data_IF_821389642822
#
_entry.id   IF_821389642822
#
_cell.length_a   1.000
_cell.length_b   1.000
_cell.length_c   1.000
_cell.angle_alpha   90.00
_cell.angle_beta   90.00
_cell.angle_gamma   90.00
#
_symmetry.space_group_name_H-M   'P 1'
#
loop_
_entity.id
_entity.type
_entity.pdbx_description
1 polymer ?
#
# COMPACT_ATOMS: atom_id res chain seq x y z
N UNK A 1 -21.43 32.81 21.13
CA UNK A 1 -22.57 32.37 20.10
C UNK A 1 -22.26 30.71 20.24
N UNK A 2 -21.24 30.04 19.58
CA UNK A 2 -21.48 28.15 19.53
C UNK A 2 -20.90 28.02 20.77
N UNK A 3 -19.94 28.47 21.32
CA UNK A 3 -19.78 27.73 23.07
C UNK A 3 -21.43 27.53 23.81
N UNK A 4 -22.44 28.69 23.56
CA UNK A 4 -23.66 28.24 23.56
C UNK A 4 -24.28 27.60 23.64
N UNK A 5 -24.64 27.49 21.66
CA UNK A 5 -25.20 26.48 21.51
C UNK A 5 -24.17 24.66 21.77
N UNK A 6 -23.00 24.96 21.88
CA UNK A 6 -22.67 23.47 22.17
C UNK A 6 -22.74 23.14 23.89
N UNK A 7 -22.63 24.08 24.42
CA UNK A 7 -23.41 23.91 26.01
C UNK A 7 -24.74 23.31 26.17
N UNK A 8 -25.80 24.18 25.31
CA UNK A 8 -27.21 23.75 25.11
C UNK A 8 -27.35 22.34 24.81
N UNK A 9 -26.62 22.37 23.89
CA UNK A 9 -26.69 20.46 23.04
C UNK A 9 -26.34 20.02 23.97
N UNK A 10 -25.02 19.88 24.76
CA UNK A 10 -24.50 18.78 25.36
C UNK A 10 -25.47 18.95 26.89
N UNK A 11 -26.02 20.01 27.29
CA UNK A 11 -26.77 19.74 28.64
C UNK A 11 -28.22 18.86 28.26
N UNK A 12 -28.89 19.77 26.59
CA UNK A 12 -30.09 19.07 26.82
C UNK A 12 -30.18 17.48 26.01
N UNK A 13 -29.11 17.06 25.68
CA UNK A 13 -28.21 15.90 25.60
C UNK A 13 -28.01 15.50 26.48
N UNK A 14 -27.65 15.55 27.76
CA UNK A 14 -27.46 14.72 28.92
C UNK A 14 -28.59 14.66 29.63
N UNK A 15 -29.49 16.07 29.72
CA UNK A 15 -30.94 15.60 30.59
C UNK A 15 -31.82 14.80 29.91
N UNK A 16 -31.82 14.83 28.73
CA UNK A 16 -32.29 13.43 27.87
C UNK A 16 -32.05 12.10 27.60
N UNK A 17 -31.07 12.33 27.82
CA UNK A 17 -30.10 10.98 27.69
C UNK A 17 -29.99 10.08 28.69
N UNK A 18 -29.26 10.49 29.65
CA UNK A 18 -28.83 9.87 31.07
C UNK A 18 -30.44 9.18 31.63
N UNK A 19 -31.16 9.43 31.54
CA UNK A 19 -32.36 8.95 32.37
C UNK A 19 -33.17 7.96 31.19
N UNK A 20 -33.36 7.75 30.06
CA UNK A 20 -33.33 7.11 28.85
C UNK A 20 -32.65 5.75 28.86
N UNK A 21 -31.54 6.10 29.34
CA UNK A 21 -30.37 4.91 29.14
C UNK A 21 -30.52 3.92 30.75
N UNK A 22 -30.76 5.15 31.74
CA UNK A 22 -30.98 3.70 32.86
C UNK A 22 -32.65 3.54 32.84
N UNK A 23 -33.19 3.82 32.28
CA UNK A 23 -34.61 3.32 31.51
C UNK A 23 -34.31 2.50 31.16
N UNK A 24 -33.66 2.22 30.09
CA UNK A 24 -34.05 1.34 29.16
C UNK A 24 -33.78 -0.07 29.91
N UNK A 25 -32.84 0.18 31.17
CA UNK A 25 -32.43 -1.30 31.92
C UNK A 25 -34.22 -1.70 32.71
N UNK A 26 -35.10 -0.43 32.91
CA UNK A 26 -35.95 -0.73 33.64
C UNK A 26 -37.95 -0.77 32.53
N UNK A 27 -37.53 -0.70 31.28
CA UNK A 27 -38.37 -0.45 30.94
C UNK A 27 -38.92 -1.87 29.82
N UNK A 28 -37.89 -2.74 29.77
CA UNK A 28 -37.74 -3.24 28.59
C UNK A 28 -38.34 -4.67 29.48
N UNK A 29 -38.46 -4.74 30.99
CA UNK A 29 -39.24 -6.00 31.35
C UNK A 29 -40.59 -5.75 31.44
N UNK A 30 -41.32 -4.49 31.02
CA UNK A 30 -42.52 -4.39 30.57
C UNK A 30 -43.43 -4.12 29.17
N UNK A 31 -42.69 -3.68 28.20
CA UNK A 31 -42.81 -3.52 27.18
C UNK A 31 -42.86 -5.56 26.18
N UNK A 32 -42.10 -6.26 26.96
CA UNK A 32 -42.07 -7.38 25.90
C UNK A 32 -43.39 -8.30 26.07
N UNK A 33 -44.34 -7.86 26.93
CA UNK A 33 -45.92 -8.93 26.78
C UNK A 33 -46.38 -7.93 25.89
N UNK A 34 -46.40 -6.79 25.52
CA UNK A 34 -47.51 -6.27 24.41
C UNK A 34 -47.30 -5.21 23.29
N UNK A 35 -45.73 -4.96 22.71
CA UNK A 35 -45.34 -4.19 21.85
C UNK A 35 -46.27 -5.02 20.48
N UNK A 36 -47.08 -3.78 19.82
CA UNK A 36 -47.52 -3.95 18.59
C UNK A 36 -46.58 -4.29 17.77
N UNK A 37 -46.65 -5.02 16.54
CA UNK A 37 -45.58 -4.94 15.50
C UNK A 37 -44.29 -3.61 15.11
N UNK A 38 -45.07 -2.28 14.92
CA UNK A 38 -44.49 -1.02 14.87
C UNK A 38 -44.89 -0.48 15.65
N UNK A 39 -43.91 -0.75 17.18
CA UNK A 39 -43.71 0.56 18.23
C UNK A 39 -42.71 1.76 17.10
N UNK A 40 -43.38 3.01 17.17
CA UNK A 40 -42.62 3.74 16.63
C UNK A 40 -41.40 4.58 17.92
N UNK A 41 -41.88 4.17 18.83
CA UNK A 41 -40.97 4.94 20.24
C UNK A 41 -40.28 3.91 20.21
N UNK A 42 -39.98 2.49 20.67
CA UNK A 42 -38.76 2.08 20.36
C UNK A 42 -38.08 2.00 19.65
N UNK A 43 -38.48 2.36 18.01
CA UNK A 43 -38.06 2.35 16.75
C UNK A 43 -36.79 3.48 16.73
N UNK A 44 -37.43 4.54 17.38
CA UNK A 44 -36.94 5.82 17.35
C UNK A 44 -35.87 5.74 18.72
N UNK A 45 -35.93 4.87 19.24
CA UNK A 45 -35.02 4.91 20.46
C UNK A 45 -33.83 4.08 19.82
N UNK A 46 -33.92 3.31 19.59
CA UNK A 46 -32.75 2.24 18.91
C UNK A 46 -32.11 3.12 18.24
N UNK A 47 -32.59 3.52 17.07
CA UNK A 47 -32.22 4.26 16.19
C UNK A 47 -31.02 5.59 16.72
N UNK A 48 -31.55 5.99 17.81
CA UNK A 48 -31.18 6.95 18.31
C UNK A 48 -29.44 6.69 19.63
N UNK A 49 -29.84 5.11 20.16
CA UNK A 49 -28.93 4.66 20.79
C UNK A 49 -27.54 4.16 19.77
N UNK A 50 -28.25 3.41 18.53
CA UNK A 50 -27.39 3.42 17.24
C UNK A 50 -26.14 4.40 16.92
N UNK A 51 -27.11 5.71 16.73
CA UNK A 51 -26.61 7.15 16.63
C UNK A 51 -25.30 7.33 17.35
N UNK A 52 -25.57 7.24 18.63
CA UNK A 52 -24.59 7.56 19.93
C UNK A 52 -23.66 6.92 20.08
N UNK A 53 -23.57 5.48 20.01
CA UNK A 53 -22.57 4.42 19.73
C UNK A 53 -21.51 4.43 18.83
N UNK A 54 -22.35 4.73 17.66
CA UNK A 54 -21.18 5.04 16.57
C UNK A 54 -20.21 6.87 16.42
N UNK A 55 -21.35 7.53 17.05
CA UNK A 55 -20.50 8.89 17.70
C UNK A 55 -19.35 8.47 19.03
N UNK A 56 -19.52 7.67 19.49
CA UNK A 56 -18.69 7.04 20.96
C UNK A 56 -17.10 6.46 20.19
N UNK A 57 -17.60 5.72 19.13
CA UNK A 57 -16.99 4.96 18.66
C UNK A 57 -15.54 5.87 17.79
N UNK A 58 -16.44 6.85 17.35
CA UNK A 58 -15.81 7.73 15.95
C UNK A 58 -15.18 8.55 17.51
N UNK A 59 -15.14 9.49 18.39
CA UNK A 59 -14.57 10.01 19.24
C UNK A 59 -13.25 9.26 19.55
N UNK A 60 -13.43 7.88 20.22
CA UNK A 60 -12.69 6.95 20.68
C UNK A 60 -11.43 6.96 19.57
N UNK A 61 -11.99 6.78 18.07
CA UNK A 61 -11.43 6.12 17.15
C UNK A 61 -10.09 7.74 16.58
N UNK A 62 -10.73 9.16 16.92
CA UNK A 62 -10.08 10.07 16.72
C UNK A 62 -9.06 9.90 18.09
N UNK A 63 -9.51 10.01 18.60
CA UNK A 63 -8.63 10.45 20.28
C UNK A 63 -7.07 9.35 19.84
N UNK A 64 -7.73 8.19 19.73
CA UNK A 64 -6.44 7.22 19.45
C UNK A 64 -5.41 7.70 18.57
N UNK A 65 -6.84 7.83 17.35
CA UNK A 65 -5.27 8.52 16.29
C UNK A 65 -4.81 9.50 16.97
N UNK A 66 -4.97 10.55 17.33
CA UNK A 66 -4.44 12.13 17.89
C UNK A 66 -3.53 11.50 18.91
N UNK A 67 -3.48 10.27 19.83
CA UNK A 67 -2.59 10.39 20.86
C UNK A 67 -1.45 9.45 20.47
N UNK A 68 -1.84 8.56 19.37
CA UNK A 68 -0.39 7.70 18.64
C UNK A 68 0.50 8.48 17.20
N UNK A 69 -0.51 9.35 16.88
CA UNK A 69 0.27 10.32 15.78
C UNK A 69 1.19 11.35 16.62
N UNK A 70 0.77 11.84 18.16
CA UNK A 70 1.64 12.58 18.19
C UNK A 70 3.01 12.37 18.14
N UNK A 71 4.13 13.08 17.74
CA UNK A 71 5.27 12.37 17.77
C UNK A 71 6.20 12.42 19.53
N UNK A 72 6.29 11.36 20.18
CA UNK A 72 6.85 11.19 21.70
C UNK A 72 8.38 11.21 21.09
N UNK A 73 9.13 12.55 21.65
CA UNK A 73 10.39 12.40 22.09
C UNK A 73 10.70 11.68 23.12
N UNK A 74 10.46 10.20 22.84
CA UNK A 74 11.13 9.21 24.37
C UNK A 74 12.32 8.84 24.22
N UNK A 75 12.86 8.65 23.04
CA UNK A 75 14.47 7.88 23.03
C UNK A 75 15.54 8.84 23.32
N UNK A 76 15.05 10.46 23.47
CA UNK A 76 16.17 11.55 23.64
C UNK A 76 16.09 11.27 25.67
N UNK A 77 15.43 10.84 25.99
CA UNK A 77 15.55 10.92 28.07
C UNK A 77 16.77 10.03 28.47
N UNK A 78 17.00 9.05 27.48
CA UNK A 78 17.99 7.83 28.01
C UNK A 78 19.24 8.34 27.98
N UNK A 79 20.21 7.51 28.64
CA UNK A 79 21.95 8.05 28.73
C UNK A 79 22.64 7.93 27.57
N UNK A 80 21.97 6.91 26.53
CA UNK A 80 22.43 6.48 25.00
C UNK A 80 21.48 6.47 23.59
N UNK A 81 20.73 7.74 23.27
CA UNK A 81 19.73 8.28 22.51
C UNK A 81 19.82 7.57 21.60
N UNK A 82 21.09 7.71 20.98
CA UNK A 82 21.51 7.01 19.40
C UNK A 82 21.41 5.07 18.72
N UNK A 83 21.73 4.86 19.99
CA UNK A 83 21.75 2.90 20.67
C UNK A 83 20.68 2.60 20.31
N UNK A 84 19.25 3.64 21.45
CA UNK A 84 18.18 2.91 21.18
C UNK A 84 17.24 3.36 20.26
N UNK A 85 17.98 4.38 19.06
CA UNK A 85 17.21 5.08 18.59
C UNK A 85 17.51 3.69 17.30
N UNK A 86 18.68 3.51 17.20
CA UNK A 86 19.02 2.14 16.15
C UNK A 86 18.98 0.91 16.36
N UNK A 87 18.38 0.40 17.71
CA UNK A 87 17.69 -0.92 18.27
C UNK A 87 16.24 -0.72 17.65
N UNK A 88 15.74 0.61 17.98
CA UNK A 88 14.42 0.84 17.40
C UNK A 88 14.18 0.61 16.30
N UNK A 89 15.12 0.63 15.16
CA UNK A 89 15.27 1.15 13.78
C UNK A 89 15.08 -0.37 13.21
N UNK A 90 15.73 -1.39 13.73
CA UNK A 90 15.72 -3.01 13.89
C UNK A 90 15.28 -3.84 14.25
N UNK A 91 14.04 -2.86 15.27
CA UNK A 91 13.05 -4.02 15.57
C UNK A 91 12.01 -4.42 14.76
N UNK A 92 12.17 -5.19 13.96
CA UNK A 92 10.89 -5.69 12.68
C UNK A 92 9.60 -6.28 13.30
N UNK A 93 9.97 -6.97 14.91
CA UNK A 93 8.72 -7.88 15.42
C UNK A 93 7.82 -6.95 15.98
N UNK A 94 7.95 -5.62 15.88
CA UNK A 94 6.74 -4.62 16.74
C UNK A 94 6.95 -3.36 16.02
N UNK A 95 6.73 -3.38 14.99
CA UNK A 95 6.14 -2.13 13.94
C UNK A 95 6.34 -1.27 14.54
N UNK A 96 5.60 -1.36 15.62
CA UNK A 96 4.65 -0.02 16.16
C UNK A 96 6.11 1.04 16.46
N UNK A 97 7.09 0.27 16.94
CA UNK A 97 8.22 1.11 17.68
C UNK A 97 9.00 1.68 16.42
N UNK A 98 8.88 0.88 15.57
CA UNK A 98 9.74 0.71 14.28
C UNK A 98 9.49 2.38 13.43
N UNK A 99 8.05 2.58 13.41
CA UNK A 99 7.85 3.40 13.34
C UNK A 99 7.87 4.71 13.93
N UNK A 100 7.60 5.17 15.27
CA UNK A 100 8.29 5.48 16.04
C UNK A 100 9.50 5.61 15.82
N UNK A 101 10.58 5.16 15.70
CA UNK A 101 11.77 5.68 15.17
C UNK A 101 12.53 5.99 14.46
N UNK A 102 11.67 6.14 13.27
CA UNK A 102 11.85 6.18 12.20
C UNK A 102 11.31 7.63 11.88
N UNK A 103 10.05 8.26 12.67
CA UNK A 103 9.10 9.49 13.10
C UNK A 103 10.29 10.36 14.01
N UNK A 104 11.34 9.81 14.34
CA UNK A 104 11.86 10.48 15.60
C UNK A 104 13.29 10.47 14.77
N UNK A 105 13.76 9.49 14.20
CA UNK A 105 14.92 9.64 12.89
C UNK A 105 14.33 11.26 11.77
N UNK A 106 13.61 11.09 11.50
CA UNK A 106 12.76 12.12 10.71
C UNK A 106 13.27 13.59 11.30
N UNK A 107 12.93 13.62 12.65
CA UNK A 107 12.60 14.79 13.58
C UNK A 107 13.71 15.55 13.32
N UNK A 108 14.78 14.41 13.84
CA UNK A 108 16.06 14.90 14.48
C UNK A 108 16.51 15.20 12.86
N UNK A 109 16.77 14.57 11.75
CA UNK A 109 17.14 14.64 10.60
C UNK A 109 16.49 16.44 10.19
N UNK A 110 15.58 16.93 10.31
CA UNK A 110 15.18 18.60 9.81
C UNK A 110 15.25 19.30 10.69
N UNK A 111 15.06 18.93 12.15
CA UNK A 111 15.32 20.16 13.01
C UNK A 111 16.46 20.03 14.00
N UNK A 112 17.25 19.04 14.49
CA UNK A 112 18.16 19.28 15.52
C UNK A 112 19.63 19.18 15.07
N UNK A 113 20.05 20.33 14.75
CA UNK A 113 21.39 20.13 14.66
C UNK A 113 22.45 19.15 15.43
N UNK A 114 22.20 19.69 16.57
CA UNK A 114 23.27 18.96 17.76
C UNK A 114 22.85 17.64 17.86
N UNK A 115 22.13 16.97 17.60
CA UNK A 115 21.52 15.34 17.26
C UNK A 115 22.23 14.63 15.98
N UNK A 116 22.44 15.89 15.18
CA UNK A 116 22.82 15.59 13.96
C UNK A 116 24.62 15.30 13.47
N UNK A 117 24.94 16.26 14.16
CA UNK A 117 26.73 16.30 14.60
C UNK A 117 26.89 15.64 15.61
N UNK A 118 26.02 14.76 16.24
CA UNK A 118 26.43 13.94 17.09
C UNK A 118 26.93 12.21 16.62
N UNK A 119 25.22 12.32 15.50
CA UNK A 119 25.32 10.75 15.06
C UNK A 119 26.32 10.81 14.13
N UNK A 120 26.92 12.02 13.59
CA UNK A 120 28.02 11.76 12.88
C UNK A 120 29.20 11.67 13.13
N UNK A 121 29.79 12.33 14.64
CA UNK A 121 30.26 11.86 15.60
C UNK A 121 30.72 10.85 16.07
N UNK A 122 29.83 9.51 15.94
CA UNK A 122 29.83 8.26 16.48
C UNK A 122 30.54 7.47 15.71
N UNK A 123 31.73 6.94 15.61
CA UNK A 123 32.67 6.34 15.14
C UNK A 123 32.82 4.92 15.14
N UNK A 124 32.58 4.12 16.82
CA UNK A 124 32.76 3.23 17.29
C UNK A 124 31.75 2.78 18.53
N UNK A 125 30.72 2.16 18.20
CA UNK A 125 29.94 1.03 18.64
C UNK A 125 30.24 -0.16 18.57
N UNK A 126 30.84 -0.50 20.28
CA UNK A 126 31.15 -1.31 20.39
C UNK A 126 29.81 -2.27 20.79
N UNK A 127 29.13 -2.70 20.19
CA UNK A 127 27.80 -3.19 20.75
C UNK A 127 27.50 -4.43 21.92
N UNK A 128 26.82 -3.87 23.33
CA UNK A 128 27.03 -4.57 23.91
C UNK A 128 24.90 -4.93 23.84
N UNK A 129 24.31 -6.46 24.69
CA UNK A 129 23.27 -6.50 24.50
C UNK A 129 22.68 -7.26 23.15
N UNK A 130 22.78 -8.47 22.79
CA UNK A 130 21.76 -9.71 22.29
C UNK A 130 21.61 -9.40 20.78
N UNK A 131 22.07 -8.49 20.21
CA UNK A 131 22.39 -8.40 18.48
C UNK A 131 23.49 -9.40 17.75
N UNK A 132 23.34 -10.49 17.10
CA UNK A 132 24.30 -10.83 15.72
C UNK A 132 25.45 -10.41 16.11
N UNK A 133 26.73 -10.56 16.84
CA UNK A 133 28.03 -10.23 16.38
C UNK A 133 28.54 -9.76 14.61
N UNK A 134 28.13 -8.65 14.76
CA UNK A 134 29.08 -8.10 13.57
C UNK A 134 30.36 -7.86 13.38
N UNK A 135 31.88 -8.50 12.58
CA UNK A 135 32.50 -8.16 13.13
C UNK A 135 33.48 -7.34 12.65
N UNK A 136 32.61 -6.03 12.52
CA UNK A 136 33.17 -4.52 12.38
C UNK A 136 32.06 -3.44 13.28
N UNK A 137 33.43 -2.82 13.93
CA UNK A 137 32.45 -1.59 14.42
C UNK A 137 32.08 -0.58 13.63
N UNK A 138 30.60 -0.33 13.36
CA UNK A 138 29.70 0.19 12.33
C UNK A 138 29.34 1.40 13.29
N UNK A 139 29.83 2.96 12.40
CA UNK A 139 29.58 4.33 12.54
C UNK A 139 27.37 3.92 12.62
N UNK A 140 27.26 5.16 13.86
CA UNK A 140 25.71 5.13 14.03
C UNK A 140 25.03 5.56 12.42
N UNK A 141 25.80 6.32 11.40
CA UNK A 141 25.68 6.40 10.72
C UNK A 141 25.45 5.40 9.73
N UNK A 142 26.37 4.46 9.44
CA UNK A 142 26.01 3.50 8.45
C UNK A 142 24.93 2.23 8.55
N UNK A 143 24.98 2.10 10.00
CA UNK A 143 23.35 1.53 10.55
C UNK A 143 22.22 2.78 9.89
N UNK A 144 22.10 3.47 10.27
CA UNK A 144 20.93 4.31 9.94
C UNK A 144 20.99 4.64 8.53
N UNK A 145 21.97 4.47 7.77
CA UNK A 145 21.80 4.67 6.36
C UNK A 145 21.45 3.20 5.28
N UNK A 146 22.28 2.09 6.21
CA UNK A 146 21.66 0.66 5.82
C UNK A 146 20.17 0.59 5.72
N UNK A 147 19.45 0.88 7.50
CA UNK A 147 18.48 0.18 7.40
C UNK A 147 17.26 1.37 6.67
N UNK A 148 17.84 2.64 6.12
CA UNK A 148 16.82 3.32 5.47
C UNK A 148 16.74 2.97 3.85
N UNK A 149 18.47 2.16 3.48
CA UNK A 149 18.29 2.08 1.79
C UNK A 149 17.47 0.59 1.90
N UNK A 150 17.88 -0.42 3.13
CA UNK A 150 17.09 -1.63 3.14
C UNK A 150 15.46 -1.49 2.75
N UNK A 151 14.76 -0.39 3.20
CA UNK A 151 13.48 -0.46 3.17
C UNK A 151 13.40 0.18 1.79
N UNK A 152 13.78 1.32 1.39
CA UNK A 152 14.06 1.81 -0.01
C UNK A 152 14.14 0.87 -1.35
N UNK A 153 15.29 0.22 -0.99
CA UNK A 153 15.36 -0.88 -1.78
C UNK A 153 14.85 -2.45 -1.97
N UNK A 154 14.13 -2.50 -0.47
CA UNK A 154 12.51 -3.69 -0.60
C UNK A 154 11.51 -3.20 -1.05
N UNK A 155 11.19 -1.62 -0.76
CA UNK A 155 9.57 -1.39 -1.46
C UNK A 155 10.44 -1.34 -3.22
N UNK A 156 11.34 -1.20 -3.76
CA UNK A 156 12.09 -1.20 -5.00
C UNK A 156 11.42 -2.41 -5.80
N UNK A 157 12.05 -3.59 -4.71
CA UNK A 157 12.00 -5.13 -5.03
C UNK A 157 10.31 -5.58 -5.26
N UNK A 158 9.70 -5.07 -4.18
CA UNK A 158 7.91 -5.35 -3.77
C UNK A 158 7.51 -4.85 -5.13
N UNK A 159 7.69 -3.79 -5.60
CA UNK A 159 7.08 -3.55 -6.57
C UNK A 159 7.42 -4.49 -8.03
N UNK A 160 8.73 -4.65 -8.33
CA UNK A 160 9.09 -5.32 -9.34
C UNK A 160 9.04 -6.50 -9.49
N UNK A 161 8.65 -7.71 -8.47
CA UNK A 161 8.21 -8.75 -8.32
C UNK A 161 6.53 -8.65 -8.32
N UNK A 162 5.74 -7.44 -8.02
CA UNK A 162 4.49 -7.83 -8.36
C UNK A 162 4.16 -7.38 -10.62
N UNK A 163 5.22 -6.05 -11.03
CA UNK A 163 5.09 -6.21 -12.60
C UNK A 163 5.76 -7.52 -13.03
N UNK A 164 6.35 -8.21 -13.02
CA UNK A 164 6.67 -9.46 -13.01
C UNK A 164 6.01 -10.91 -12.56
N UNK A 165 5.06 -11.08 -11.24
CA UNK A 165 4.17 -11.53 -11.22
C UNK A 165 2.59 -11.73 -12.44
N UNK A 166 2.34 -10.25 -12.63
CA UNK A 166 1.86 -9.53 -13.58
C UNK A 166 1.87 -9.84 -15.05
N UNK A 167 3.39 -9.64 -15.37
CA UNK A 167 3.74 -10.23 -16.87
C UNK A 167 4.00 -11.74 -16.31
N UNK A 168 3.68 -12.85 -15.71
CA UNK A 168 3.50 -13.71 -15.96
C UNK A 168 2.30 -14.18 -16.22
N UNK A 169 1.26 -13.75 -15.27
CA UNK A 169 -0.24 -13.87 -15.24
C UNK A 169 -0.44 -13.84 -17.00
N UNK A 170 -0.30 -12.05 -17.48
CA UNK A 170 -0.55 -12.04 -18.62
C UNK A 170 -0.38 -13.13 -20.07
N UNK A 171 0.86 -13.60 -19.76
CA UNK A 171 1.01 -14.92 -20.85
C UNK A 171 0.83 -16.25 -20.06
N UNK A 172 0.41 -16.72 -19.16
CA UNK A 172 -0.49 -17.74 -18.88
C UNK A 172 -1.65 -17.49 -19.80
N UNK A 173 -2.39 -16.55 -19.48
CA UNK A 173 -3.63 -16.11 -19.96
C UNK A 173 -3.89 -15.96 -21.66
N UNK A 174 -2.71 -15.46 -22.07
CA UNK A 174 -2.65 -15.54 -23.82
C UNK A 174 -2.27 -17.32 -23.85
N UNK A 175 -1.40 -17.80 -23.34
CA UNK A 175 -1.22 -19.48 -23.54
C UNK A 175 -2.82 -20.44 -23.43
N UNK A 176 -3.24 -19.64 -22.39
CA UNK A 176 -4.50 -20.70 -22.32
C UNK A 176 -5.66 -19.86 -23.68
N UNK A 177 -5.82 -18.95 -23.98
CA UNK A 177 -6.46 -18.37 -25.16
C UNK A 177 -5.89 -18.96 -26.19
N UNK A 178 -5.17 -19.13 -26.40
CA UNK A 178 -4.26 -20.25 -27.32
C UNK A 178 -4.70 -21.67 -27.59
N UNK A 179 -4.38 -22.04 -26.67
CA UNK A 179 -5.01 -23.32 -26.51
C UNK A 179 -6.76 -23.50 -26.80
N UNK A 180 -7.59 -22.83 -26.19
CA UNK A 180 -8.59 -22.46 -26.73
C UNK A 180 -9.04 -22.15 -28.05
N UNK A 181 -8.75 -21.50 -28.30
CA UNK A 181 -8.73 -20.63 -29.74
C UNK A 181 -8.60 -22.33 -30.70
N UNK A 182 -7.23 -23.19 -30.43
CA UNK A 182 -6.97 -23.96 -31.11
C UNK A 182 -7.54 -25.02 -30.86
N UNK A 183 -8.22 -25.14 -29.65
CA UNK A 183 -9.75 -25.86 -29.51
C UNK A 183 -10.72 -26.28 -30.17
N UNK A 184 -11.37 -24.66 -30.03
CA UNK A 184 -12.92 -24.37 -30.92
C UNK A 184 -12.65 -24.58 -32.70
N UNK A 185 -11.43 -24.06 -33.03
CA UNK A 185 -10.84 -24.82 -34.25
C UNK A 185 -10.81 -25.88 -35.17
N UNK A 186 -10.71 -26.77 -34.27
CA UNK A 186 -10.61 -28.36 -34.26
C UNK A 186 -11.96 -29.09 -33.87
N UNK A 187 -12.59 -28.39 -32.95
CA UNK A 187 -14.15 -28.46 -33.08
C UNK A 187 -15.15 -28.29 -34.64
N UNK A 188 -14.72 -27.31 -34.67
CA UNK A 188 -15.38 -26.91 -35.81
C UNK A 188 -14.94 -27.91 -36.97
N UNK A 189 -13.67 -28.14 -37.06
CA UNK A 189 -13.14 -28.66 -38.39
C UNK A 189 -13.80 -30.11 -38.13
N UNK A 190 -13.41 -31.02 -36.85
CA UNK A 190 -14.19 -32.25 -36.73
C UNK A 190 -16.16 -32.07 -37.14
N UNK A 191 -16.99 -30.81 -36.99
CA UNK A 191 -18.07 -30.71 -37.16
C UNK A 191 -18.30 -30.91 -39.13
N UNK A 192 -17.31 -29.82 -39.58
CA UNK A 192 -17.08 -30.12 -41.09
C UNK A 192 -17.06 -31.45 -41.32
N UNK A 193 -15.80 -32.29 -40.77
CA UNK A 193 -15.71 -33.68 -41.42
C UNK A 193 -16.98 -34.28 -41.42
N UNK A 194 -18.00 -34.18 -40.03
CA UNK A 194 -18.75 -35.19 -39.92
C UNK A 194 -19.72 -35.26 -40.86
N UNK A 195 -19.79 -33.54 -41.42
CA UNK A 195 -21.20 -33.15 -42.14
C UNK A 195 -20.63 -33.76 -43.81
N UNK A 196 -19.30 -33.62 -43.69
CA UNK A 196 -18.81 -34.49 -45.31
C UNK A 196 -19.44 -35.70 -44.82
N UNK A 197 -19.36 -36.57 -44.00
CA UNK A 197 -19.21 -38.23 -43.88
C UNK A 197 -20.85 -38.49 -43.91
N UNK A 198 -21.72 -37.21 -43.72
CA UNK A 198 -23.25 -37.58 -43.61
C UNK A 198 -23.52 -37.72 -45.09
N UNK A 199 -23.75 -37.89 -45.61
CA UNK A 199 -24.17 -38.56 -46.80
C UNK A 199 -25.27 -40.06 -46.65
N UNK A 200 -23.93 -40.56 -45.90
CA UNK A 200 -24.94 -41.97 -45.50
C UNK A 200 -24.81 -42.18 -43.57
N UNK A 201 -25.99 -42.17 -43.13
CA UNK A 201 -26.28 -42.73 -42.13
C UNK A 201 -26.64 -41.17 -41.17
N UNK A 202 -28.26 -41.32 -40.83
CA UNK A 202 -29.03 -41.00 -40.32
C UNK A 202 -28.15 -40.97 -38.24
N UNK A 203 -28.08 -39.72 -37.75
CA UNK A 203 -28.28 -39.60 -36.65
C UNK A 203 -28.29 -40.16 -35.31
N UNK A 204 -27.00 -40.66 -34.88
CA UNK A 204 -26.73 -40.78 -33.25
C UNK A 204 -25.21 -39.92 -33.02
N UNK A 205 -25.41 -38.57 -33.32
CA UNK A 205 -24.04 -37.81 -32.81
C UNK A 205 -24.89 -37.13 -31.98
N UNK A 206 -24.88 -38.01 -30.33
CA UNK A 206 -24.65 -37.69 -29.19
C UNK A 206 -23.54 -37.04 -28.65
N UNK A 207 -23.65 -35.87 -27.98
CA UNK A 207 -23.11 -34.64 -27.02
C UNK A 207 -21.64 -35.28 -26.29
N UNK A 208 -21.53 -36.66 -26.87
CA UNK A 208 -20.30 -37.63 -25.87
C UNK A 208 -18.84 -37.39 -26.17
N UNK A 209 -18.72 -36.40 -27.84
CA UNK A 209 -17.68 -36.42 -27.60
C UNK A 209 -17.39 -35.18 -27.22
N UNK A 210 -17.87 -34.26 -27.37
CA UNK A 210 -17.55 -32.84 -26.57
C UNK A 210 -17.50 -32.86 -25.26
N UNK A 211 -18.34 -33.58 -24.49
CA UNK A 211 -18.35 -33.92 -23.01
C UNK A 211 -17.49 -34.37 -22.36
N UNK A 212 -16.48 -34.69 -22.71
CA UNK A 212 -15.47 -35.50 -21.82
C UNK A 212 -14.35 -34.56 -21.72
N UNK A 213 -13.98 -33.89 -22.30
CA UNK A 213 -12.94 -32.11 -21.78
C UNK A 213 -13.45 -31.62 -20.51
N UNK A 214 -13.36 -32.08 -19.61
CA UNK A 214 -14.08 -31.16 -18.69
C UNK A 214 -13.14 -29.87 -18.34
N UNK A 215 -11.56 -29.98 -19.11
CA UNK A 215 -11.21 -28.23 -19.41
C UNK A 215 -12.00 -27.63 -20.22
N UNK A 216 -12.37 -28.13 -21.56
CA UNK A 216 -13.69 -27.29 -22.15
C UNK A 216 -14.19 -26.75 -21.73
N UNK A 217 -15.22 -27.29 -20.49
CA UNK A 217 -16.86 -26.86 -20.26
C UNK A 217 -15.98 -26.40 -18.78
N UNK A 218 -15.08 -26.30 -18.17
CA UNK A 218 -14.39 -25.49 -17.35
C UNK A 218 -14.16 -23.93 -17.96
N UNK A 219 -13.07 -24.07 -18.67
CA UNK A 219 -13.04 -22.58 -19.44
C UNK A 219 -14.27 -22.25 -20.46
N UNK A 220 -15.49 -22.73 -20.59
CA UNK A 220 -16.55 -21.92 -20.95
C UNK A 220 -17.69 -21.66 -20.14
N UNK A 221 -17.47 -22.31 -19.30
CA UNK A 221 -18.25 -21.50 -17.80
C UNK A 221 -17.03 -20.60 -17.19
N UNK A 222 -15.78 -20.45 -17.29
CA UNK A 222 -15.35 -19.25 -17.32
C UNK A 222 -15.75 -18.39 -18.16
N UNK A 223 -15.66 -18.57 -19.28
CA UNK A 223 -16.68 -17.61 -20.86
C UNK A 223 -17.88 -17.14 -19.91
N UNK A 224 -18.92 -17.91 -19.03
CA UNK A 224 -19.66 -17.66 -18.88
C UNK A 224 -20.10 -16.86 -17.59
N UNK A 225 -19.12 -16.73 -16.93
CA UNK A 225 -18.58 -15.73 -15.93
C UNK A 225 -17.79 -14.59 -16.40
N UNK A 226 -17.10 -14.98 -17.39
CA UNK A 226 -15.94 -13.74 -18.18
C UNK A 226 -17.16 -12.44 -18.54
N UNK A 227 -17.01 -10.82 -18.56
CA UNK A 227 -18.24 -10.16 -18.60
C UNK A 227 -17.75 -9.88 -20.63
N UNK A 228 -16.92 -9.93 -20.39
CA UNK A 228 -16.20 -9.82 -22.29
C UNK A 228 -16.15 -10.80 -23.64
N UNK A 229 -16.70 -11.88 -23.70
CA UNK A 229 -17.19 -12.97 -24.73
C UNK A 229 -18.52 -13.30 -24.68
N UNK A 230 -19.37 -13.06 -24.09
CA UNK A 230 -20.88 -13.58 -24.03
C UNK A 230 -22.15 -12.37 -24.36
N UNK A 231 -22.76 -12.80 -25.42
CA UNK A 231 -23.55 -11.90 -25.94
C UNK A 231 -24.54 -12.31 -24.75
N UNK A 232 -24.71 -11.84 -23.57
CA UNK A 232 -25.26 -12.10 -22.09
C UNK A 232 -26.67 -10.11 -22.09
N UNK A 233 -27.66 -10.63 -21.34
CA UNK A 233 -28.31 -9.97 -21.65
C UNK A 233 -28.23 -8.54 -20.27
N UNK A 234 -27.96 -7.39 -20.57
CA UNK A 234 -27.14 -6.73 -19.87
C UNK A 234 -27.81 -6.56 -18.39
N UNK A 235 -28.69 -6.81 -18.21
CA UNK A 235 -28.98 -6.49 -16.10
C UNK A 235 -28.46 -8.04 -15.66
N UNK A 236 -28.31 -8.99 -16.71
CA UNK A 236 -27.60 -10.12 -15.61
C UNK A 236 -26.03 -9.94 -15.51
N UNK A 237 -24.66 -8.82 -16.54
CA UNK A 237 -23.99 -8.40 -16.36
C UNK A 237 -24.00 -6.90 -15.24
N UNK A 238 -24.75 -6.72 -15.09
CA UNK A 238 -25.39 -5.69 -14.09
C UNK A 238 -25.37 -6.08 -12.41
N UNK A 239 -25.90 -7.30 -12.67
CA UNK A 239 -25.86 -8.08 -11.26
C UNK A 239 -24.62 -8.75 -10.98
N UNK A 240 -24.12 -9.16 -11.58
CA UNK A 240 -22.58 -9.84 -11.12
C UNK A 240 -21.63 -8.80 -11.16
N UNK A 241 -21.64 -7.69 -11.83
CA UNK A 241 -20.85 -6.41 -11.45
C UNK A 241 -21.26 -5.75 -10.07
N UNK A 242 -22.41 -5.95 -9.45
CA UNK A 242 -22.36 -4.86 -8.34
C UNK A 242 -22.34 -6.33 -7.14
N UNK A 243 -22.91 -7.38 -7.11
CA UNK A 243 -22.95 -8.32 -5.78
C UNK A 243 -21.22 -8.97 -5.83
N UNK A 244 -21.12 -9.55 -7.23
CA UNK A 244 -20.22 -10.76 -7.44
C UNK A 244 -18.76 -9.98 -7.41
N UNK A 245 -18.57 -9.44 -8.10
CA UNK A 245 -17.13 -8.60 -8.71
C UNK A 245 -16.46 -7.90 -7.02
N UNK A 246 -17.44 -7.26 -6.25
CA UNK A 246 -16.88 -6.48 -5.03
C UNK A 246 -16.38 -7.32 -4.26
N UNK A 247 -16.90 -8.70 -4.08
CA UNK A 247 -16.67 -9.90 -3.07
C UNK A 247 -15.58 -10.31 -3.69
N UNK A 248 -15.21 -11.08 -4.84
CA UNK A 248 -14.25 -12.07 -4.89
C UNK A 248 -13.05 -11.09 -5.57
N UNK A 249 -13.32 -9.55 -6.05
CA UNK A 249 -12.16 -8.52 -6.45
C UNK A 249 -10.94 -8.89 -5.11
N UNK A 250 -9.88 -9.65 -5.11
CA UNK A 250 -8.88 -9.27 -4.73
C UNK A 250 -8.03 -7.63 -5.01
N UNK A 251 -9.23 -6.60 -4.54
CA UNK A 251 -8.81 -5.34 -4.98
C UNK A 251 -7.61 -4.82 -5.85
N UNK A 252 -7.26 -4.60 -6.67
CA UNK A 252 -5.71 -3.64 -6.62
C UNK A 252 -5.61 -3.13 -5.81
N UNK A 253 -6.91 -2.08 -5.60
CA UNK A 253 -6.17 -1.32 -4.17
C UNK A 253 -5.76 -2.04 -3.05
N UNK A 254 -5.82 -3.25 -2.84
CA UNK A 254 -5.36 -4.39 -1.58
C UNK A 254 -4.37 -4.88 -1.98
N UNK A 255 -3.97 -5.03 -3.51
CA UNK A 255 -2.45 -5.40 -3.95
C UNK A 255 -1.45 -4.00 -3.60
N UNK A 256 -1.77 -3.21 -4.47
CA UNK A 256 -1.14 -1.90 -3.88
C UNK A 256 -0.82 -1.88 -2.54
N UNK A 257 -1.52 -1.73 -1.96
CA UNK A 257 -1.72 -1.60 -0.26
C UNK A 257 -0.33 -2.72 0.28
N UNK A 258 -1.03 -3.68 -0.24
CA UNK A 258 0.09 -4.95 0.11
C UNK A 258 1.86 -4.46 -0.10
N UNK A 259 2.00 -4.12 -1.49
CA UNK A 259 3.33 -3.36 -2.39
C UNK A 259 3.77 -2.64 -0.94
N UNK A 260 2.74 -1.52 -0.80
CA UNK A 260 3.15 -0.42 0.00
C UNK A 260 2.72 -0.40 1.28
N UNK A 261 2.57 -1.68 2.20
CA UNK A 261 2.32 -2.16 3.68
C UNK A 261 3.07 -0.48 4.58
N UNK A 262 4.21 -0.61 4.43
CA UNK A 262 5.27 0.54 5.23
C UNK A 262 5.07 1.98 4.73
N UNK A 263 4.41 2.49 3.49
CA UNK A 263 4.34 3.37 2.88
C UNK A 263 4.92 5.09 3.81
N UNK A 264 4.34 4.93 5.50
CA UNK A 264 4.75 5.93 6.09
C UNK A 264 6.49 6.01 6.34
N UNK A 265 6.48 4.63 6.66
CA UNK A 265 7.95 4.49 7.35
C UNK A 265 8.47 4.99 6.25
N UNK A 266 8.66 4.39 5.30
CA UNK A 266 9.48 4.62 3.63
C UNK A 266 9.34 6.49 3.22
N UNK A 267 8.59 6.75 3.62
CA UNK A 267 8.37 7.92 3.23
C UNK A 267 9.23 8.95 4.36
N UNK A 268 9.14 8.98 5.52
CA UNK A 268 10.11 8.93 6.39
C UNK A 268 11.52 8.58 6.69
N UNK A 269 11.85 7.33 6.38
CA UNK A 269 13.29 6.85 6.09
C UNK A 269 13.63 7.50 4.75
N UNK A 270 12.99 7.80 3.67
CA UNK A 270 13.71 8.87 2.18
C UNK A 270 13.75 10.01 2.60
N UNK A 271 13.19 10.81 3.49
CA UNK A 271 13.03 12.15 3.69
C UNK A 271 13.97 12.31 4.66
N UNK A 272 13.99 11.45 5.56
CA UNK A 272 15.20 11.55 6.63
C UNK A 272 16.94 11.37 6.07
N UNK A 273 16.72 10.65 5.24
CA UNK A 273 18.08 10.21 4.44
C UNK A 273 18.94 11.34 4.24
N UNK A 274 18.00 11.91 2.75
CA UNK A 274 17.76 13.21 2.18
C UNK A 274 18.09 14.38 3.32
N UNK A 275 17.53 14.64 4.23
CA UNK A 275 17.97 15.67 4.94
C UNK A 275 19.12 15.46 5.54
N UNK A 276 19.53 14.60 6.43
CA UNK A 276 21.32 13.68 7.17
C UNK A 276 22.15 13.99 5.73
N UNK A 277 21.55 13.40 4.46
CA UNK A 277 22.88 13.90 3.66
C UNK A 277 23.22 15.25 2.81
N UNK A 278 22.11 16.24 3.28
CA UNK A 278 22.15 17.11 2.10
C UNK A 278 23.11 17.99 3.98
N UNK A 279 22.63 17.78 4.81
CA UNK A 279 23.56 18.44 6.45
C UNK A 279 24.57 18.57 6.65
N UNK A 280 25.21 17.08 6.14
CA UNK A 280 26.28 16.59 6.42
C UNK A 280 27.48 17.22 5.04
N UNK A 281 26.66 18.18 4.64
CA UNK A 281 27.46 18.92 4.11
C UNK A 281 28.76 19.83 4.57
N UNK A 282 27.75 20.39 5.82
CA UNK A 282 28.20 21.37 6.76
C UNK A 282 28.49 20.73 8.13
N UNK A 283 28.17 20.19 8.34
CA UNK A 283 27.86 19.76 9.67
C UNK A 283 29.04 18.47 10.10
N UNK A 284 29.36 17.12 9.00
CA UNK A 284 30.12 16.42 8.62
C UNK A 284 31.21 16.68 8.34
N UNK A 285 32.40 16.54 10.04
CA UNK A 285 33.58 16.80 10.27
C UNK A 285 34.72 15.71 9.62
N UNK A 286 34.30 14.81 9.65
CA UNK A 286 34.79 13.07 9.34
C UNK A 286 34.23 12.96 7.95
N UNK A 287 33.26 13.14 7.02
CA UNK A 287 33.29 12.81 5.82
C UNK A 287 32.55 11.63 5.63
N UNK A 288 32.31 11.19 6.95
CA UNK A 288 31.72 9.33 6.58
C UNK A 288 30.40 9.96 5.61
N UNK A 289 29.60 10.31 5.75
CA UNK A 289 28.21 10.39 4.86
C UNK A 289 28.68 10.95 3.96
N UNK A 290 29.58 11.47 3.20
CA UNK A 290 30.11 11.37 1.90
C UNK A 290 30.69 10.76 1.12
N UNK A 291 31.16 9.43 1.68
CA UNK A 291 31.56 8.52 1.13
C UNK A 291 30.58 7.58 0.35
N UNK A 292 29.24 7.68 1.13
CA UNK A 292 28.13 7.28 1.22
C UNK A 292 27.19 7.56 -0.01
N UNK A 293 27.72 8.90 -0.41
CA UNK A 293 26.70 9.77 -1.32
C UNK A 293 26.55 8.61 -2.51
N UNK A 294 27.16 8.16 -3.33
CA UNK A 294 26.96 7.51 -4.43
C UNK A 294 25.73 6.13 -4.42
N UNK A 295 26.32 5.63 -2.99
CA UNK A 295 25.29 4.33 -2.70
C UNK A 295 23.75 5.32 -2.01
N UNK A 296 23.54 5.75 -1.95
CA UNK A 296 22.13 7.16 -1.61
C UNK A 296 22.04 7.65 -2.57
N UNK A 297 22.17 7.81 -3.70
CA UNK A 297 21.39 8.34 -4.99
C UNK A 297 21.25 7.57 -6.11
N UNK A 298 22.64 5.75 -6.16
CA UNK A 298 21.96 5.00 -6.45
C UNK A 298 20.75 4.46 -5.92
N UNK A 299 20.48 3.92 -4.51
CA UNK A 299 19.20 3.64 -4.02
C UNK A 299 18.03 4.17 -4.56
N UNK A 300 18.30 5.69 -4.21
CA UNK A 300 16.29 6.61 -4.56
C UNK A 300 16.33 6.88 -5.75
N UNK A 301 17.41 6.73 -6.91
CA UNK A 301 17.35 6.88 -8.37
C UNK A 301 16.65 5.06 -8.88
N UNK A 302 17.12 3.89 -8.21
CA UNK A 302 16.66 2.71 -8.26
C UNK A 302 15.11 2.58 -8.14
N UNK A 303 14.73 2.75 -6.50
CA UNK A 303 13.55 2.95 -6.41
C UNK A 303 12.55 3.84 -7.66
N UNK A 304 12.73 5.06 -7.46
CA UNK A 304 12.02 5.68 -8.60
C UNK A 304 11.69 5.50 -9.76
N UNK A 305 12.64 4.46 -10.49
CA UNK A 305 12.84 3.87 -11.86
C UNK A 305 11.38 2.81 -11.33
N UNK A 306 11.86 2.08 -10.27
CA UNK A 306 11.17 1.00 -10.18
C UNK A 306 9.27 0.60 -10.13
N UNK A 307 9.45 2.37 -9.76
CA UNK A 307 7.91 2.78 -8.96
C UNK A 307 6.85 3.45 -10.01
N UNK A 308 8.37 4.14 -10.94
CA UNK A 308 7.65 5.06 -12.95
C UNK A 308 7.45 3.24 -13.40
N UNK A 309 8.00 2.25 -13.48
CA UNK A 309 7.60 1.42 -14.11
C UNK A 309 6.28 0.79 -13.58
N UNK A 310 6.32 0.73 -12.36
CA UNK A 310 5.01 0.22 -11.43
C UNK A 310 3.60 0.83 -11.69
N UNK A 311 3.90 2.67 -12.06
CA UNK A 311 2.75 3.43 -12.28
C UNK A 311 2.40 3.36 -13.65
N UNK A 312 3.68 3.11 -14.42
CA UNK A 312 2.90 3.13 -16.26
C UNK A 312 2.46 1.44 -16.44
N UNK A 313 2.48 0.16 -15.60
CA UNK A 313 1.84 -0.92 -15.93
C UNK A 313 1.42 -1.54 -14.80
N UNK A 314 0.17 -0.51 -14.34
CA UNK A 314 -0.82 -0.90 -12.93
C UNK A 314 -1.37 -2.45 -12.98
N UNK A 315 -0.58 -2.12 -11.89
CA UNK A 315 -1.52 -4.11 -11.39
C UNK A 315 -3.37 -4.36 -12.10
N UNK A 316 -3.02 -4.76 -12.97
CA UNK A 316 -4.01 -5.45 -13.60
C UNK A 316 -5.01 -6.45 -13.08
N UNK A 317 -6.16 -6.66 -12.72
CA UNK A 317 -7.08 -7.54 -12.11
C UNK A 317 -7.31 -9.11 -13.04
N UNK A 318 -7.47 -9.65 -12.32
CA UNK A 318 -7.15 -11.43 -13.30
C UNK A 318 -8.60 -11.23 -14.03
N UNK A 319 -9.84 -10.49 -13.24
CA UNK A 319 -11.01 -10.44 -14.27
C UNK A 319 -11.23 -8.90 -15.10
N UNK A 320 -10.17 -8.04 -15.13
CA UNK A 320 -10.10 -6.93 -15.59
C UNK A 320 -9.80 -7.49 -17.27
N UNK A 321 -10.00 -8.46 -18.23
CA UNK A 321 -9.54 -8.17 -19.34
C UNK A 321 -10.88 -7.82 -20.21
N UNK A 322 -11.09 -6.80 -20.36
CA UNK A 322 -11.80 -5.94 -21.34
C UNK A 322 -12.17 -4.78 -21.34
N UNK A 323 -12.19 -4.28 -19.99
CA UNK A 323 -12.09 -2.34 -20.84
C UNK A 323 -11.22 -2.11 -19.84
N UNK A 324 -9.89 -1.67 -19.96
CA UNK A 324 -9.29 -0.75 -18.90
C UNK A 324 -9.42 -0.11 -18.27
N UNK A 325 -10.66 1.20 -18.48
CA UNK A 325 -10.60 2.55 -18.42
C UNK A 325 -12.20 2.22 -17.12
N UNK A 326 -12.41 1.67 -16.86
CA UNK A 326 -13.95 2.05 -16.31
C UNK A 326 -13.93 2.07 -14.76
N UNK A 327 -13.05 1.84 -13.80
CA UNK A 327 -12.87 2.14 -12.20
C UNK A 327 -11.71 2.44 -12.02
N UNK A 328 -11.67 3.31 -11.33
CA UNK A 328 -10.43 4.32 -10.21
C UNK A 328 -9.62 4.27 -10.31
N UNK A 329 -8.54 4.79 -11.14
CA UNK A 329 -7.21 4.79 -11.53
C UNK A 329 -6.48 5.56 -10.17
N UNK A 330 -7.46 6.90 -9.85
CA UNK A 330 -6.90 7.76 -9.09
C UNK A 330 -6.46 7.20 -7.59
N UNK A 331 -7.10 6.49 -6.77
CA UNK A 331 -7.14 5.95 -5.92
C UNK A 331 -6.19 4.48 -5.61
N UNK A 332 -6.34 4.25 -6.43
CA UNK A 332 -5.39 2.96 -6.79
C UNK A 332 -3.57 3.81 -6.74
N UNK A 333 -3.73 5.03 -7.73
CA UNK A 333 -2.50 5.05 -7.91
C UNK A 333 -2.02 6.15 -6.48
N UNK A 334 -2.53 6.36 -5.63
CA UNK A 334 -2.17 7.26 -5.31
C UNK A 334 -0.92 7.15 -4.10
N UNK A 335 -0.99 6.35 -3.56
CA UNK A 335 0.35 5.66 -2.74
C UNK A 335 1.55 5.44 -3.40
N UNK A 336 1.53 5.19 -4.47
CA UNK A 336 2.81 4.98 -5.41
C UNK A 336 2.86 6.90 -6.29
N UNK A 337 2.00 7.46 -6.52
CA UNK A 337 2.37 8.61 -6.37
C UNK A 337 2.81 9.69 -5.83
N UNK A 338 2.61 9.26 -4.58
CA UNK A 338 2.73 10.46 -3.23
C UNK A 338 4.35 9.50 -3.02
N UNK A 339 4.86 8.26 -3.14
CA UNK A 339 6.41 8.20 -3.09
C UNK A 339 7.02 8.47 -3.79
N UNK A 340 6.63 8.66 -5.03
CA UNK A 340 7.20 9.40 -6.20
C UNK A 340 7.26 10.46 -6.20
N UNK A 341 6.45 11.56 -6.02
CA UNK A 341 6.87 12.39 -5.64
C UNK A 341 7.88 12.89 -4.49
N UNK A 342 7.31 12.37 -3.96
CA UNK A 342 8.53 12.58 -2.41
C UNK A 342 10.25 12.09 -3.16
N UNK A 343 10.77 11.30 -3.79
CA UNK A 343 11.25 10.41 -4.24
C UNK A 343 12.05 11.85 -4.91
N UNK A 344 11.26 12.28 -6.30
CA UNK A 344 11.74 13.85 -7.04
C UNK A 344 12.11 14.30 -6.13
N UNK A 345 11.17 15.40 -5.03
CA UNK A 345 11.68 16.32 -4.17
C UNK A 345 12.89 15.84 -3.31
N UNK A 346 13.20 14.51 -2.96
CA UNK A 346 14.08 14.26 -2.65
C UNK A 346 15.36 14.38 -3.28
N UNK A 347 15.60 14.05 -4.47
CA UNK A 347 16.55 13.70 -5.70
C UNK A 347 17.02 15.09 -6.07
N UNK A 348 15.57 16.53 -6.04
CA UNK A 348 15.79 17.70 -6.26
C UNK A 348 16.60 18.38 -5.18
N UNK A 349 16.53 17.92 -4.01
CA UNK A 349 17.38 18.47 -2.82
C UNK A 349 18.58 17.84 -2.64
N UNK A 350 19.22 16.91 -3.03
CA UNK A 350 20.26 16.51 -3.00
C UNK A 350 20.83 16.72 -4.00
N UNK A 351 20.56 17.03 -5.55
CA UNK A 351 21.04 17.33 -6.82
C UNK A 351 20.53 18.95 -6.13
N UNK A 352 20.39 19.90 -5.96
CA UNK A 352 20.81 21.18 -5.59
C UNK A 352 22.38 21.23 -5.04
N UNK A 353 21.83 20.55 -3.42
CA UNK A 353 23.11 20.76 -2.24
C UNK A 353 24.45 20.17 -3.31
N UNK A 354 24.34 18.80 -3.74
CA UNK A 354 25.37 18.59 -4.63
C UNK A 354 26.26 19.03 -5.71
N UNK A 355 25.22 20.02 -6.13
CA UNK A 355 25.79 20.13 -7.50
C UNK A 355 26.84 21.05 -7.89
N UNK A 356 27.70 21.55 -7.31
CA UNK A 356 29.13 21.86 -7.53
C UNK A 356 30.04 20.50 -7.01
N UNK A 357 29.50 19.59 -7.02
CA UNK A 357 30.20 18.58 -6.38
C UNK A 357 30.19 17.34 -7.34
N UNK A 358 29.13 17.40 -8.24
CA UNK A 358 28.81 16.17 -9.21
C UNK A 358 29.87 15.40 -9.86
N UNK A 359 31.04 16.03 -10.22
CA UNK A 359 31.89 15.49 -10.91
C UNK A 359 32.69 14.55 -10.14
N UNK A 360 32.38 14.56 -8.45
CA UNK A 360 33.25 13.70 -7.81
C UNK A 360 32.22 12.38 -7.59
N UNK A 361 30.69 12.38 -7.65
CA UNK A 361 30.15 11.59 -7.89
C UNK A 361 30.17 10.62 -8.17
N UNK A 362 30.78 9.24 -7.76
CA UNK A 362 30.37 8.13 -9.12
C UNK A 362 29.56 7.37 -8.96
N UNK A 363 28.44 7.91 -10.02
CA UNK A 363 27.46 7.09 -10.31
C UNK A 363 27.33 5.87 -11.69
N UNK A 364 26.57 4.66 -11.39
CA UNK A 364 26.29 4.44 -12.85
C UNK A 364 26.00 5.09 -13.73
N UNK A 365 26.19 4.66 -14.94
CA UNK A 365 26.09 5.18 -16.35
C UNK A 365 24.52 5.61 -16.28
N UNK A 366 23.85 4.06 -15.94
CA UNK A 366 22.34 4.46 -16.27
C UNK A 366 21.83 5.02 -15.41
N UNK A 367 22.24 5.27 -14.09
CA UNK A 367 21.78 6.03 -12.92
C UNK A 367 21.81 7.57 -13.37
N UNK A 368 23.28 7.97 -13.98
CA UNK A 368 23.58 9.19 -14.77
C UNK A 368 22.34 9.63 -16.15
N UNK A 369 22.33 8.99 -16.66
CA UNK A 369 21.61 8.92 -18.38
C UNK A 369 20.01 9.78 -17.59
N UNK A 370 19.85 8.76 -16.51
CA UNK A 370 18.03 9.02 -15.92
C UNK A 370 17.99 10.23 -15.11
N UNK A 371 18.59 10.48 -14.38
CA UNK A 371 19.15 11.84 -13.71
C UNK A 371 19.21 13.29 -14.45
N UNK A 372 19.79 12.57 -15.64
CA UNK A 372 20.28 13.92 -16.77
C UNK A 372 18.84 14.26 -17.40
N UNK A 373 17.91 13.05 -17.55
CA UNK A 373 17.02 13.39 -18.12
C UNK A 373 15.50 13.99 -16.88
N UNK A 374 15.44 13.76 -16.35
CA UNK A 374 14.92 14.09 -15.26
C UNK A 374 14.90 15.67 -15.22
N UNK A 375 16.86 15.99 -14.92
CA UNK A 375 16.73 17.75 -14.81
C UNK A 375 16.52 18.26 -15.97
N UNK A 376 16.58 17.75 -17.50
CA UNK A 376 15.80 18.28 -18.25
C UNK A 376 14.75 18.83 -18.89
N UNK A 377 13.62 17.24 -18.08
CA UNK A 377 12.15 17.59 -18.01
C UNK A 377 11.94 18.71 -17.00
N UNK A 378 12.73 19.14 -16.00
CA UNK A 378 12.53 19.76 -15.30
C UNK A 378 12.34 19.65 -13.78
N UNK A 379 12.14 18.76 -13.17
CA UNK A 379 11.59 17.43 -12.23
C UNK A 379 10.09 17.68 -12.26
#
# INVERSE_FOLDING_TARGET
>A
MILWFIKLFIWNTIYEWLPNLIFLHNTSVYYWMRASWFDVQLFNRTVVSAIFTVMCWSVIDFLIEHFFTRIHFTISVYMDPHAILVDGLHSYQQPYYQQLAFLELWHIAKFDQHRRSAIYADFNRKRAFNCVKHNNPTSAWTEISRSCMDLILGLASSAQNEIKKQQARKLLLKKKYEKFRNMEKNALKEKERKIVGYKDLEVKMTAETMTKDHDYWGMKLLEWFHPVTGNRPYFMRKIYYYSAVPLLKRSIERRTKNVFKDLYITIYAIQALTALTVKSLNEDKHGIVQCDISNVFESILDCLMSLDQYSKEPPLDEWDVGDPFTFTYSSVLSDPLIVINVLKDALFDLTKAFYPHMDYVKLSSIHYDRLNKLLNEGL
#
